data_IF_771936737540
#
_entry.id   IF_771936737540
#
_cell.length_a   1.000
_cell.length_b   1.000
_cell.length_c   1.000
_cell.angle_alpha   90.00
_cell.angle_beta   90.00
_cell.angle_gamma   90.00
#
_symmetry.space_group_name_H-M   'P 1'
#
loop_
_entity.id
_entity.type
_entity.pdbx_description
1 polymer ?
#
# COMPACT_ATOMS: atom_id res chain seq x y z
N UNK A 1 -5.63 19.15 -4.20
CA UNK A 1 -5.42 17.95 -3.40
C UNK A 1 -4.99 18.11 -1.78
N UNK A 2 -5.49 17.93 -0.92
CA UNK A 2 -4.90 17.71 0.87
C UNK A 2 -4.43 16.88 0.84
N UNK A 3 -2.97 16.74 1.50
CA UNK A 3 -2.92 15.73 2.71
C UNK A 3 -2.73 15.52 4.41
N UNK A 4 -3.61 15.14 4.56
CA UNK A 4 -3.37 14.69 6.08
C UNK A 4 -2.70 14.14 6.70
N UNK A 5 -1.84 14.07 8.16
CA UNK A 5 -1.87 13.37 8.94
C UNK A 5 -2.98 12.87 10.28
N UNK A 6 -3.22 11.70 9.87
CA UNK A 6 -4.36 11.53 11.12
C UNK A 6 -4.19 9.98 11.88
N UNK A 7 -3.11 10.27 13.16
CA UNK A 7 -3.07 9.64 14.21
C UNK A 7 -4.44 9.32 15.17
N UNK A 8 -5.20 8.18 14.62
CA UNK A 8 -6.55 7.75 14.94
C UNK A 8 -6.29 5.68 15.06
N UNK A 9 -6.79 5.89 16.48
CA UNK A 9 -6.18 4.44 16.73
C UNK A 9 -7.50 3.54 16.00
N UNK A 10 -8.74 4.21 15.89
CA UNK A 10 -10.07 3.30 15.15
C UNK A 10 -10.35 3.45 13.85
N UNK A 11 -9.58 4.41 13.50
CA UNK A 11 -9.42 4.17 11.78
C UNK A 11 -8.13 3.86 11.15
N UNK A 12 -7.16 3.55 12.40
CA UNK A 12 -6.07 2.54 12.34
C UNK A 12 -6.14 1.21 12.24
N UNK A 13 -6.89 0.74 13.24
CA UNK A 13 -8.00 -0.17 13.10
C UNK A 13 -8.63 -1.33 12.33
N UNK A 14 -8.72 -0.24 11.38
CA UNK A 14 -9.63 -0.74 9.78
C UNK A 14 -8.34 -1.28 9.11
N UNK A 15 -7.41 -0.67 8.80
CA UNK A 15 -6.18 -1.14 8.17
C UNK A 15 -5.27 -2.44 8.86
N UNK A 16 -5.63 -2.63 10.13
CA UNK A 16 -4.79 -3.67 10.58
C UNK A 16 -6.14 -4.81 10.42
N UNK A 17 -7.38 -4.71 10.49
CA UNK A 17 -8.26 -6.22 10.23
C UNK A 17 -8.45 -6.39 8.88
N UNK A 18 -8.13 -5.76 7.98
CA UNK A 18 -7.97 -5.75 6.63
C UNK A 18 -6.50 -6.49 6.52
N UNK A 19 -5.50 -6.54 7.15
CA UNK A 19 -4.21 -7.35 7.27
C UNK A 19 -4.70 -8.69 7.73
N UNK A 20 -5.24 -8.95 9.26
CA UNK A 20 -6.18 -10.06 9.56
C UNK A 20 -6.68 -10.89 8.47
N UNK A 21 -7.72 -10.25 7.65
CA UNK A 21 -8.79 -10.96 7.03
C UNK A 21 -7.93 -11.85 5.37
N UNK A 22 -6.93 -10.54 5.47
CA UNK A 22 -5.75 -11.17 4.01
C UNK A 22 -4.29 -11.91 4.52
N UNK A 23 -4.32 -11.91 5.78
CA UNK A 23 -3.13 -12.67 6.24
C UNK A 23 -2.84 -14.35 5.87
N UNK A 24 -3.40 -14.68 5.46
CA UNK A 24 -3.47 -16.35 4.97
C UNK A 24 -3.13 -15.94 3.41
N UNK A 25 -4.07 -15.57 2.73
CA UNK A 25 -3.45 -14.97 1.64
C UNK A 25 -2.27 -13.99 1.31
N UNK A 26 -1.89 -13.55 1.99
CA UNK A 26 -0.30 -12.80 2.21
C UNK A 26 0.41 -13.08 3.06
N UNK A 27 0.76 -14.52 3.27
CA UNK A 27 1.76 -14.53 4.25
C UNK A 27 3.02 -14.10 4.81
N UNK A 28 3.23 -13.26 3.39
CA UNK A 28 4.31 -11.94 3.79
C UNK A 28 3.98 -10.71 4.50
N UNK A 29 2.41 -10.74 4.90
CA UNK A 29 2.47 -9.23 5.63
C UNK A 29 2.84 -9.64 7.25
N UNK A 30 2.78 -11.38 7.42
CA UNK A 30 3.00 -11.53 8.83
C UNK A 30 4.13 -11.58 9.72
N UNK A 31 4.38 -9.70 9.59
CA UNK A 31 5.64 -8.95 9.93
C UNK A 31 5.24 -8.19 10.93
N UNK A 32 6.38 -7.69 12.40
CA UNK A 32 5.90 -6.87 13.02
C UNK A 32 4.84 -7.42 14.24
N UNK A 33 4.05 -6.77 14.70
CA UNK A 33 2.88 -7.15 15.46
C UNK A 33 1.82 -8.14 14.79
N UNK A 34 1.99 -7.86 13.50
CA UNK A 34 1.04 -9.04 12.57
C UNK A 34 1.66 -10.58 12.93
N UNK A 35 2.91 -10.86 13.08
CA UNK A 35 3.06 -12.10 13.75
C UNK A 35 3.04 -12.41 14.77
N UNK A 36 2.15 -11.47 15.87
CA UNK A 36 1.82 -12.45 17.05
C UNK A 36 0.38 -12.66 16.13
N UNK A 37 -0.36 -12.18 15.55
CA UNK A 37 -1.61 -12.84 15.70
C UNK A 37 -1.67 -14.26 15.42
N UNK A 38 -2.68 -14.92 16.30
CA UNK A 38 -3.18 -16.47 16.30
C UNK A 38 -3.34 -16.70 14.80
N UNK A 39 -2.87 -17.93 14.19
CA UNK A 39 -3.16 -18.56 13.19
C UNK A 39 -4.63 -19.25 12.73
N UNK A 40 -5.72 -19.72 14.34
CA UNK A 40 -7.16 -19.82 14.00
C UNK A 40 -7.82 -18.79 13.59
N UNK A 41 -7.01 -17.50 14.75
CA UNK A 41 -8.01 -16.13 14.02
C UNK A 41 -7.94 -15.68 12.48
N UNK A 42 -6.08 -16.10 11.81
CA UNK A 42 -6.33 -15.67 10.39
C UNK A 42 -7.16 -16.62 9.38
N UNK A 43 -6.95 -17.85 9.94
CA UNK A 43 -7.64 -19.00 9.17
C UNK A 43 -9.49 -18.78 9.18
N UNK A 44 -9.94 -18.48 10.16
CA UNK A 44 -11.41 -17.72 10.15
C UNK A 44 -11.89 -16.95 9.58
N UNK A 45 -10.36 -15.78 10.12
CA UNK A 45 -10.69 -14.22 9.17
C UNK A 45 -11.20 -14.39 7.75
N UNK A 46 -10.00 -15.49 7.19
CA UNK A 46 -10.05 -15.66 5.23
C UNK A 46 -11.49 -16.16 4.98
N UNK A 47 -12.65 -16.81 5.33
CA UNK A 47 -13.64 -16.76 5.23
C UNK A 47 -14.25 -15.23 4.76
N UNK A 48 -14.19 -13.79 5.55
CA UNK A 48 -14.32 -12.75 5.27
C UNK A 48 -13.68 -11.92 4.82
N UNK A 49 -12.65 -12.77 3.92
CA UNK A 49 -11.76 -11.47 2.80
C UNK A 49 -12.49 -11.44 1.53
N UNK A 50 -13.40 -11.72 1.27
CA UNK A 50 -14.32 -11.22 0.39
C UNK A 50 -14.17 -9.82 -0.60
N UNK A 51 -13.96 -9.48 -1.52
CA UNK A 51 -14.00 -8.00 -2.08
C UNK A 51 -15.67 -7.73 -1.63
N UNK A 52 -16.14 -7.82 -0.11
CA UNK A 52 -16.88 -6.87 0.22
C UNK A 52 -16.33 -5.43 0.20
N UNK A 53 -16.73 -4.61 -0.21
CA UNK A 53 -16.59 -3.09 -0.99
C UNK A 53 -16.55 -2.58 0.80
N UNK A 54 -15.63 -2.81 2.04
CA UNK A 54 -15.34 -2.47 2.91
C UNK A 54 -14.83 -0.99 3.04
N UNK A 55 -15.21 0.11 2.58
CA UNK A 55 -14.79 1.27 2.93
C UNK A 55 -14.60 1.79 4.46
N UNK A 56 -13.53 1.44 5.15
CA UNK A 56 -13.48 1.49 6.43
C UNK A 56 -13.13 2.97 6.79
N UNK A 57 -14.03 3.53 6.39
CA UNK A 57 -13.93 5.02 6.60
C UNK A 57 -13.68 5.53 7.88
N UNK A 58 -14.35 4.34 8.94
CA UNK A 58 -14.61 4.28 10.59
C UNK A 58 -14.25 3.05 10.73
N UNK A 59 -14.83 3.00 12.64
CA UNK A 59 -14.53 1.30 12.79
C UNK A 59 -15.18 0.60 12.04
N UNK A 60 -15.05 -0.52 12.06
CA UNK A 60 -15.54 -1.40 11.06
C UNK A 60 -16.77 -1.75 11.89
N UNK A 61 -17.03 -1.66 13.17
CA UNK A 61 -18.11 -2.01 13.70
C UNK A 61 -19.67 -0.77 13.73
N UNK A 62 -19.51 0.31 13.40
CA UNK A 62 -19.82 1.25 12.79
C UNK A 62 -20.67 1.15 11.66
N UNK A 63 -20.19 -0.15 10.56
CA UNK A 63 -20.46 0.17 9.58
C UNK A 63 -20.97 -1.22 9.32
N UNK A 64 -21.48 -1.84 10.13
CA UNK A 64 -21.83 -3.49 10.25
C UNK A 64 -23.40 -3.19 11.04
N UNK A 65 -24.29 -3.17 9.86
CA UNK A 65 -25.97 -3.36 10.30
C UNK A 65 -26.18 -5.02 10.74
N UNK A 66 -25.44 -5.54 9.72
CA UNK A 66 -25.53 -6.89 8.70
C UNK A 66 -24.93 -7.92 9.24
N UNK A 67 -23.91 -7.88 9.93
CA UNK A 67 -22.72 -9.45 10.16
C UNK A 67 -23.08 -10.66 10.84
N UNK A 68 -22.88 -11.67 10.82
CA UNK A 68 -23.16 -12.80 10.83
C UNK A 68 -22.01 -12.87 12.49
N UNK A 69 -22.43 -13.57 13.70
CA UNK A 69 -22.13 -13.93 14.75
C UNK A 69 -20.61 -14.23 15.15
N UNK A 70 -20.37 -15.16 14.05
CA UNK A 70 -18.42 -15.65 13.95
C UNK A 70 -17.68 -14.05 13.40
N UNK A 71 -18.21 -13.27 12.09
CA UNK A 71 -17.69 -12.44 12.09
C UNK A 71 -16.93 -10.79 13.63
N UNK A 72 -18.55 -10.76 14.27
CA UNK A 72 -18.49 -10.52 15.53
C UNK A 72 -17.08 -10.50 16.33
N UNK A 73 -16.88 -12.04 16.37
CA UNK A 73 -16.35 -12.32 17.23
C UNK A 73 -14.37 -12.46 16.43
N UNK A 74 -14.74 -12.46 15.05
CA UNK A 74 -13.24 -11.79 14.93
C UNK A 74 -12.98 -10.65 14.97
N UNK A 75 -13.91 -9.85 14.80
CA UNK A 75 -13.35 -8.34 14.81
C UNK A 75 -13.41 -8.20 16.59
N UNK A 76 -14.04 -8.56 16.84
CA UNK A 76 -13.66 -8.54 18.87
C UNK A 76 -12.17 -8.58 19.15
N UNK A 77 -11.94 -10.62 18.88
CA UNK A 77 -10.80 -10.87 18.82
C UNK A 77 -9.57 -9.91 18.16
N UNK A 78 -9.47 -9.53 17.28
CA UNK A 78 -8.58 -8.29 16.32
C UNK A 78 -8.47 -7.06 17.11
N UNK A 79 -9.57 -6.55 17.34
CA UNK A 79 -9.54 -4.97 17.76
C UNK A 79 -8.62 -5.12 19.41
N UNK A 80 -8.96 -6.21 20.40
CA UNK A 80 -8.21 -6.89 21.45
C UNK A 80 -6.44 -6.91 21.33
N UNK A 81 -6.65 -7.47 19.98
CA UNK A 81 -4.77 -7.86 19.46
C UNK A 81 -4.24 -6.47 19.43
N UNK A 82 -5.10 -5.71 18.70
CA UNK A 82 -4.77 -4.04 18.03
C UNK A 82 -4.52 -3.12 19.11
N UNK A 83 -5.74 -2.92 20.04
CA UNK A 83 -5.63 -1.92 21.39
C UNK A 83 -4.36 -2.40 22.00
N UNK A 84 -3.68 -3.95 22.16
CA UNK A 84 -2.61 -3.89 23.08
C UNK A 84 -1.17 -3.46 22.49
N UNK A 85 -1.14 -4.00 20.95
CA UNK A 85 0.09 -3.60 20.56
C UNK A 85 0.10 -2.36 20.54
N UNK A 86 -1.34 -1.37 20.29
CA UNK A 86 -1.37 -0.01 20.11
C UNK A 86 -1.00 0.66 21.41
N UNK A 87 -1.24 0.42 22.16
CA UNK A 87 -0.57 0.93 23.85
C UNK A 87 0.26 0.55 24.14
N UNK A 88 1.20 -0.64 23.12
CA UNK A 88 2.77 -0.39 23.86
C UNK A 88 3.15 0.23 22.47
N UNK A 89 2.97 0.56 21.44
CA UNK A 89 3.77 1.53 20.64
C UNK A 89 3.21 2.52 20.77
N UNK A 90 2.28 3.55 21.31
CA UNK A 90 1.77 4.60 21.39
C UNK A 90 2.58 5.96 21.13
N UNK A 91 4.27 5.37 22.18
CA UNK A 91 4.98 6.60 21.43
C UNK A 91 5.91 6.74 20.12
N UNK A 92 6.33 5.39 20.03
CA UNK A 92 6.52 5.21 18.15
C UNK A 92 5.23 5.86 17.36
N UNK A 93 4.25 5.48 17.51
CA UNK A 93 3.22 6.01 16.70
C UNK A 93 3.37 7.35 16.84
N UNK A 94 3.24 8.61 18.10
CA UNK A 94 3.37 9.85 17.65
C UNK A 94 4.83 10.33 17.23
N UNK A 95 5.67 9.69 17.50
CA UNK A 95 7.22 10.02 16.57
C UNK A 95 6.97 10.16 15.38
N UNK A 96 6.16 8.74 14.87
CA UNK A 96 6.43 8.66 13.50
C UNK A 96 4.93 9.56 12.80
N UNK A 97 3.79 10.53 13.70
CA UNK A 97 3.18 10.97 13.01
C UNK A 97 3.96 12.45 13.07
N UNK A 98 4.58 12.53 14.06
CA UNK A 98 5.22 13.87 14.05
C UNK A 98 6.32 13.93 13.02
N UNK A 99 6.74 12.84 12.65
CA UNK A 99 8.23 12.60 11.32
C UNK A 99 7.00 12.59 9.83
N UNK A 100 5.77 12.14 9.88
CA UNK A 100 4.91 12.09 8.59
C UNK A 100 4.73 13.45 8.13
N UNK A 101 3.91 14.20 9.33
CA UNK A 101 3.87 15.86 9.47
C UNK A 101 5.05 16.84 9.01
N UNK A 102 6.17 16.37 9.45
CA UNK A 102 7.38 17.34 8.97
C UNK A 102 7.54 16.96 7.30
N UNK A 103 7.61 15.92 7.11
CA UNK A 103 8.17 15.35 5.33
C UNK A 103 6.86 16.30 4.91
N UNK A 104 5.70 16.11 5.10
CA UNK A 104 4.33 16.51 4.53
C UNK A 104 5.08 18.43 4.25
N UNK A 105 4.75 18.69 5.92
CA UNK A 105 5.09 20.09 5.46
C UNK A 105 6.18 20.62 4.58
N UNK A 106 7.06 19.98 4.37
CA UNK A 106 8.54 20.00 3.76
C UNK A 106 8.23 20.04 2.25
N UNK A 107 7.59 19.11 1.88
CA UNK A 107 7.47 18.26 0.69
C UNK A 107 6.24 17.98 -0.21
N UNK A 108 5.16 18.23 0.23
CA UNK A 108 3.87 18.23 -0.27
C UNK A 108 3.69 18.22 -1.71
N UNK A 109 3.60 19.47 -1.84
CA UNK A 109 3.60 20.15 -2.71
C UNK A 109 4.30 19.37 -4.28
N UNK A 110 5.57 18.92 -3.91
CA UNK A 110 6.42 18.87 -4.78
C UNK A 110 6.27 17.82 -5.32
N UNK A 111 5.44 16.55 -4.13
CA UNK A 111 5.55 15.28 -4.68
C UNK A 111 3.83 15.37 -5.19
N UNK A 112 3.52 16.31 -4.61
CA UNK A 112 1.67 16.30 -5.39
C UNK A 112 1.90 16.19 -6.96
N UNK A 113 2.58 17.46 -7.70
CA UNK A 113 2.67 17.99 -8.59
C UNK A 113 3.97 16.47 -9.53
N UNK A 114 4.89 16.21 -8.53
CA UNK A 114 5.58 14.63 -9.06
C UNK A 114 4.95 14.17 -9.68
N UNK A 115 4.01 13.68 -8.68
CA UNK A 115 3.12 12.23 -8.91
C UNK A 115 2.23 12.61 -10.21
N UNK A 116 1.72 13.58 -10.37
CA UNK A 116 0.50 14.21 -11.58
C UNK A 116 1.60 14.32 -13.12
N UNK A 117 2.68 14.37 -12.70
CA UNK A 117 3.51 14.45 -13.98
C UNK A 117 4.01 13.33 -14.60
N UNK A 118 4.33 12.41 -13.82
CA UNK A 118 4.53 11.23 -14.04
C UNK A 118 4.03 10.50 -14.07
N UNK A 119 2.68 10.36 -13.51
CA UNK A 119 1.49 9.35 -14.04
C UNK A 119 0.36 9.74 -15.24
N UNK A 120 0.84 11.52 -15.56
CA UNK A 120 -0.65 11.82 -16.59
C UNK A 120 -2.04 11.95 -16.51
N UNK A 121 -2.19 12.19 -14.55
CA UNK A 121 -3.66 12.21 -14.38
C UNK A 121 -3.78 12.51 -12.93
N UNK A 122 -4.72 13.66 -13.46
CA UNK A 122 -5.00 14.68 -11.96
C UNK A 122 -5.49 14.02 -10.95
N UNK A 123 -5.78 14.68 -10.03
CA UNK A 123 -5.69 13.93 -8.46
C UNK A 123 -7.65 13.85 -8.51
N UNK A 124 -7.57 12.46 -8.45
CA UNK A 124 -9.00 12.08 -8.53
C UNK A 124 -10.18 12.09 -6.83
N UNK A 125 -8.93 12.64 -5.86
CA UNK A 125 -9.56 13.07 -4.86
C UNK A 125 -9.29 14.06 -4.31
N UNK A 126 -9.94 15.17 -3.46
CA UNK A 126 -9.96 16.00 -2.90
C UNK A 126 -8.57 16.30 -1.64
N UNK A 127 -9.00 14.81 -0.89
CA UNK A 127 -8.16 14.55 0.42
C UNK A 127 -7.63 13.10 0.50
N UNK A 128 -6.37 13.25 1.02
CA UNK A 128 -5.88 12.12 1.20
C UNK A 128 -5.26 11.86 2.66
N UNK A 129 -5.06 10.53 3.40
CA UNK A 129 -5.22 10.39 4.68
C UNK A 129 -4.17 9.44 4.85
N UNK A 130 -3.10 10.27 5.67
CA UNK A 130 -1.85 9.39 6.13
C UNK A 130 -1.77 8.67 7.83
N UNK A 131 -2.03 7.60 7.71
CA UNK A 131 -2.21 7.07 8.82
C UNK A 131 -1.29 6.03 9.25
N UNK A 132 -0.14 6.92 10.38
CA UNK A 132 0.34 6.07 11.56
C UNK A 132 -0.14 4.35 11.75
N UNK A 133 0.55 3.42 11.47
CA UNK A 133 0.12 2.17 11.87
C UNK A 133 1.06 1.15 12.30
N UNK A 134 0.12 -0.06 13.51
CA UNK A 134 0.92 -0.37 13.94
C UNK A 134 1.19 -1.98 13.37
N UNK A 135 1.47 -2.07 11.85
CA UNK A 135 1.51 -2.99 10.99
C UNK A 135 2.49 -2.71 10.44
N UNK A 136 3.20 -3.72 10.02
CA UNK A 136 4.41 -3.56 8.69
C UNK A 136 4.23 -3.36 7.50
N UNK A 137 4.57 -1.95 6.61
CA UNK A 137 4.78 -1.70 5.47
C UNK A 137 3.50 -0.50 5.05
N UNK A 138 2.95 -0.23 3.86
CA UNK A 138 2.43 0.59 3.10
C UNK A 138 0.90 -0.30 2.85
N UNK A 139 -0.15 0.28 2.96
CA UNK A 139 -1.44 0.38 2.39
C UNK A 139 -2.55 1.24 2.25
N UNK A 140 -2.79 0.76 1.18
CA UNK A 140 -4.03 1.77 0.47
C UNK A 140 -5.42 1.55 0.94
N UNK A 141 -6.40 2.14 1.11
CA UNK A 141 -7.95 1.82 1.60
C UNK A 141 -8.51 3.59 1.26
N UNK A 142 -8.80 2.87 -0.25
CA UNK A 142 -9.42 4.31 -0.83
C UNK A 142 -8.40 5.23 -1.08
N UNK A 143 -8.92 6.31 0.09
CA UNK A 143 -8.29 7.60 -0.17
C UNK A 143 -7.00 7.51 1.41
N UNK A 144 -6.75 6.76 2.04
CA UNK A 144 -6.26 6.32 3.32
C UNK A 144 -4.94 5.32 2.93
N UNK A 145 -3.84 5.83 3.35
CA UNK A 145 -2.54 5.17 3.39
C UNK A 145 -1.91 5.11 4.78
N UNK A 146 -1.67 3.74 5.00
CA UNK A 146 -1.57 2.96 6.29
C UNK A 146 -0.24 3.15 6.37
N UNK A 147 0.70 3.63 7.24
CA UNK A 147 1.74 3.60 7.38
C UNK A 147 2.38 2.67 8.63
N UNK A 148 3.24 1.58 8.50
CA UNK A 148 3.71 1.38 9.70
C UNK A 148 4.92 1.56 10.05
N UNK A 149 5.25 1.84 11.71
CA UNK A 149 5.45 2.33 12.39
C UNK A 149 7.58 1.62 12.06
N UNK A 150 7.61 0.37 12.02
CA UNK A 150 8.56 -0.36 12.06
C UNK A 150 9.60 0.41 11.27
N UNK A 151 9.33 0.99 10.04
CA UNK A 151 10.28 1.95 9.52
C UNK A 151 11.16 3.36 9.97
N UNK A 152 11.90 2.62 10.98
CA UNK A 152 12.88 3.17 11.63
C UNK A 152 13.82 4.59 11.14
N UNK A 153 13.77 4.92 9.59
CA UNK A 153 14.91 5.54 9.03
C UNK A 153 13.82 6.49 8.09
N UNK A 154 13.87 7.68 8.62
CA UNK A 154 12.80 8.54 8.10
C UNK A 154 12.45 8.58 6.90
N UNK A 155 13.84 8.65 5.84
CA UNK A 155 13.64 8.96 5.03
C UNK A 155 12.97 7.39 3.65
N UNK A 156 12.26 6.59 4.58
CA UNK A 156 11.70 5.62 3.76
C UNK A 156 9.99 6.01 3.82
N UNK A 157 10.09 6.55 4.56
CA UNK A 157 8.71 7.19 4.64
C UNK A 157 8.22 7.81 3.34
N UNK A 158 9.09 8.83 2.92
CA UNK A 158 9.02 9.38 1.63
C UNK A 158 8.59 8.61 0.53
N UNK A 159 9.24 7.56 0.74
CA UNK A 159 9.38 6.37 -0.71
C UNK A 159 7.93 5.91 -0.64
N UNK A 160 7.61 5.31 0.60
CA UNK A 160 6.68 4.59 1.04
C UNK A 160 4.90 5.06 0.79
N UNK A 161 5.18 6.73 0.63
CA UNK A 161 3.80 7.29 0.58
C UNK A 161 3.80 7.88 -0.78
N UNK A 162 4.95 8.10 -1.54
CA UNK A 162 5.38 8.38 -3.15
C UNK A 162 4.43 7.10 -3.83
N UNK A 163 5.15 5.76 -3.44
CA UNK A 163 4.00 4.68 -3.86
C UNK A 163 3.12 4.71 -3.86
N UNK A 164 2.32 4.89 -2.24
CA UNK A 164 0.96 5.05 -2.28
C UNK A 164 0.02 5.71 -2.74
N UNK A 165 0.32 7.19 -2.88
CA UNK A 165 -0.01 7.89 -3.51
C UNK A 165 -0.42 7.92 -5.16
N UNK A 166 0.65 7.34 -5.98
CA UNK A 166 0.65 6.98 -7.16
C UNK A 166 -0.32 6.28 -7.44
N UNK A 167 -0.38 4.62 -6.02
CA UNK A 167 -1.99 3.73 -5.96
C UNK A 167 -3.18 4.70 -6.09
N UNK A 168 -3.47 5.87 -5.26
CA UNK A 168 -4.07 6.99 -5.22
C UNK A 168 -4.87 7.26 -6.58
N UNK A 169 -3.89 7.77 -7.06
CA UNK A 169 -3.83 8.66 -7.91
C UNK A 169 -4.14 7.72 -9.39
N UNK A 170 -4.08 6.38 -9.29
CA UNK A 170 -4.26 5.78 -10.60
C UNK A 170 -5.54 4.71 -10.24
N UNK A 171 -6.08 4.50 -8.90
CA UNK A 171 -7.20 3.34 -9.06
C UNK A 171 -7.97 3.40 -9.52
N UNK A 172 -8.76 4.87 -9.83
CA UNK A 172 -9.93 4.65 -10.81
C UNK A 172 -9.88 4.27 -12.07
N UNK A 173 -8.80 4.67 -12.46
CA UNK A 173 -8.25 3.83 -13.85
C UNK A 173 -8.48 2.36 -13.98
N UNK A 174 -8.31 1.72 -12.97
CA UNK A 174 -7.67 0.05 -12.33
C UNK A 174 -8.40 -0.48 -11.96
N UNK A 175 -9.53 0.04 -11.08
CA UNK A 175 -10.78 -0.89 -10.25
C UNK A 175 -11.77 -0.98 -11.37
N UNK A 176 -12.23 -0.46 -12.39
CA UNK A 176 -12.95 -0.78 -13.53
C UNK A 176 -12.27 -1.68 -15.01
N UNK A 177 -11.43 -2.17 -15.16
CA UNK A 177 -11.00 -2.96 -15.37
C UNK A 177 -10.78 -4.40 -15.26
N UNK A 178 -10.45 -4.24 -13.98
CA UNK A 178 -9.87 -5.45 -13.26
C UNK A 178 -10.61 -6.89 -12.81
N UNK A 179 -12.05 -6.09 -12.95
CA UNK A 179 -13.30 -6.86 -12.42
C UNK A 179 -13.74 -8.11 -13.00
N UNK A 180 -13.00 -8.78 -14.93
CA UNK A 180 -13.19 -9.58 -15.33
C UNK A 180 -12.68 -10.08 -16.00
N UNK A 181 -10.86 -9.89 -15.63
CA UNK A 181 -9.84 -10.55 -16.26
C UNK A 181 -8.66 -10.05 -15.82
N UNK A 182 -7.42 -10.86 -15.42
CA UNK A 182 -6.01 -10.77 -15.70
C UNK A 182 -5.10 -10.13 -14.61
N UNK A 183 -4.74 -11.09 -14.04
CA UNK A 183 -3.77 -11.08 -12.41
C UNK A 183 -2.56 -10.55 -12.51
N UNK A 184 -2.14 -10.77 -14.05
CA UNK A 184 -0.80 -10.43 -14.56
C UNK A 184 -0.93 -8.29 -14.43
N UNK A 185 -1.86 -7.99 -14.29
CA UNK A 185 -2.29 -6.59 -14.03
C UNK A 185 -1.52 -5.96 -12.61
N UNK A 186 -2.18 -6.78 -11.91
CA UNK A 186 -1.76 -6.52 -10.63
C UNK A 186 -0.33 -6.63 -10.51
N UNK A 187 0.34 -7.44 -10.96
CA UNK A 187 2.02 -7.35 -10.91
C UNK A 187 2.79 -6.13 -11.81
N UNK A 188 1.86 -6.33 -12.98
CA UNK A 188 2.09 -4.73 -14.18
C UNK A 188 2.20 -4.16 -12.99
N UNK A 189 1.38 -3.31 -12.26
CA UNK A 189 1.17 -2.17 -11.69
C UNK A 189 1.62 -1.55 -10.67
N UNK A 190 2.25 -3.20 -9.94
CA UNK A 190 3.07 -2.47 -8.85
C UNK A 190 4.42 -2.63 -9.00
N UNK A 191 4.88 -2.97 -10.45
CA UNK A 191 6.11 -2.92 -11.21
C UNK A 191 6.01 -1.42 -11.86
N UNK A 192 5.19 -0.71 -12.26
CA UNK A 192 4.74 0.58 -12.67
C UNK A 192 5.02 1.93 -11.65
N UNK A 193 4.37 1.17 -10.68
CA UNK A 193 4.19 2.34 -9.40
C UNK A 193 5.43 2.38 -8.69
N UNK A 194 6.55 0.77 -9.12
CA UNK A 194 7.89 1.63 -8.02
C UNK A 194 8.61 1.80 -9.08
N UNK A 195 8.91 1.76 -10.60
CA UNK A 195 9.28 2.74 -11.41
C UNK A 195 9.31 4.10 -11.25
N UNK A 196 8.05 4.72 -11.33
CA UNK A 196 7.54 6.03 -11.25
C UNK A 196 8.04 6.33 -9.67
N UNK A 197 7.58 5.76 -7.99
CA UNK A 197 8.02 6.04 -7.50
C UNK A 197 9.88 6.36 -7.22
N UNK A 198 11.07 5.44 -7.64
CA UNK A 198 12.00 5.73 -8.28
C UNK A 198 12.47 7.12 -9.13
N UNK A 199 11.73 7.51 -9.58
CA UNK A 199 11.94 8.23 -10.72
C UNK A 199 11.22 9.56 -10.02
N UNK A 200 10.37 9.54 -8.93
CA UNK A 200 9.77 11.14 -8.38
C UNK A 200 10.94 11.03 -7.46
N UNK A 201 12.15 9.74 -6.58
CA UNK A 201 12.98 9.96 -5.35
C UNK A 201 13.84 10.68 -6.31
N UNK A 202 14.29 9.98 -7.48
CA UNK A 202 15.12 10.54 -7.84
C UNK A 202 15.17 11.92 -8.45
N UNK A 203 13.82 12.50 -8.73
CA UNK A 203 14.05 14.22 -8.68
C UNK A 203 13.92 14.60 -7.55
N UNK A 204 13.26 14.26 -6.18
CA UNK A 204 13.58 14.71 -5.27
C UNK A 204 14.63 14.77 -4.22
N UNK A 205 15.47 14.33 -4.73
CA UNK A 205 16.65 13.57 -4.24
C UNK A 205 17.49 15.01 -4.79
N UNK A 206 17.75 15.17 -6.28
CA UNK A 206 18.11 16.04 -7.21
C UNK A 206 17.76 17.87 -6.86
N UNK A 207 16.34 17.96 -6.75
CA UNK A 207 15.85 19.14 -5.87
C UNK A 207 16.49 19.36 -5.17
N UNK A 208 16.30 18.58 -3.49
CA UNK A 208 16.64 19.10 -2.35
C UNK A 208 17.85 18.73 -1.88
N UNK A 209 18.92 17.57 -2.74
CA UNK A 209 20.03 17.66 -2.81
C UNK A 209 19.67 16.30 -0.74
N UNK A 210 18.99 15.26 -1.68
CA UNK A 210 18.46 14.24 -0.52
C UNK A 210 19.48 13.43 -0.84
N UNK A 211 19.58 12.10 -0.25
CA UNK A 211 20.30 10.69 -0.11
C UNK A 211 19.11 9.51 -0.06
N UNK A 212 17.88 9.76 -0.37
CA UNK A 212 17.32 8.90 -0.44
C UNK A 212 17.12 7.77 -0.94
N UNK A 213 17.20 6.71 -0.81
CA UNK A 213 17.05 5.30 -1.79
C UNK A 213 16.13 4.77 -2.30
N UNK A 214 16.06 4.60 -3.71
CA UNK A 214 14.99 4.46 -4.53
C UNK A 214 14.14 3.28 -3.44
N UNK A 215 13.13 2.90 -3.89
CA UNK A 215 12.45 2.00 -3.80
C UNK A 215 12.84 0.55 -3.32
N UNK A 216 13.68 0.09 -4.57
CA UNK A 216 14.11 -1.25 -4.81
C UNK A 216 12.78 -1.96 -4.83
N UNK A 217 12.44 -2.43 -5.59
CA UNK A 217 11.49 -3.53 -5.74
C UNK A 217 11.21 -4.59 -4.90
N UNK A 218 9.82 -5.00 -4.09
CA UNK A 218 10.10 -5.50 -2.81
C UNK A 218 10.08 -6.75 -3.17
N UNK A 219 10.67 -7.49 -2.41
CA UNK A 219 11.15 -9.03 -2.11
C UNK A 219 10.32 -10.11 -3.20
N UNK A 220 8.98 -9.99 -2.70
CA UNK A 220 7.76 -10.41 -3.77
C UNK A 220 8.21 -10.22 -4.98
N UNK A 221 9.40 -9.72 -5.65
CA UNK A 221 9.45 -9.47 -7.16
C UNK A 221 10.79 -9.74 -7.33
N UNK A 222 12.15 -10.11 -6.05
CA UNK A 222 13.24 -10.20 -6.34
C UNK A 222 13.58 -11.18 -7.20
N UNK A 223 12.67 -12.43 -7.54
CA UNK A 223 13.64 -13.30 -8.71
C UNK A 223 13.42 -12.93 -10.03
N UNK A 224 12.75 -12.20 -10.23
CA UNK A 224 12.25 -11.69 -11.49
C UNK A 224 13.04 -10.53 -12.01
N UNK A 225 13.35 -9.90 -10.62
CA UNK A 225 13.54 -8.20 -10.91
C UNK A 225 15.38 -8.60 -10.89
N UNK A 226 16.02 -9.14 -10.05
CA UNK A 226 17.58 -9.40 -9.96
C UNK A 226 17.75 -10.02 -11.62
N UNK A 227 16.68 -10.56 -12.38
CA UNK A 227 17.33 -10.87 -13.73
C UNK A 227 16.92 -9.80 -14.61
N UNK A 228 15.83 -9.61 -14.71
CA UNK A 228 14.80 -8.39 -15.32
C UNK A 228 14.86 -6.93 -15.42
N UNK A 229 15.53 -6.49 -14.17
CA UNK A 229 15.72 -4.89 -13.58
C UNK A 229 16.04 -4.03 -14.87
N UNK A 230 17.11 -4.21 -15.62
CA UNK A 230 17.60 -3.17 -16.69
C UNK A 230 16.46 -3.54 -17.56
N UNK A 231 16.15 -4.53 -18.21
CA UNK A 231 14.78 -4.21 -19.03
C UNK A 231 13.52 -3.39 -18.49
N UNK A 232 13.29 -3.76 -17.47
CA UNK A 232 11.96 -3.06 -15.94
C UNK A 232 12.77 -1.51 -16.32
N UNK A 233 13.75 -0.90 -16.04
CA UNK A 233 14.45 0.50 -15.85
C UNK A 233 14.13 1.08 -17.32
N UNK A 234 14.48 -0.11 -18.28
CA UNK A 234 14.44 0.99 -19.79
C UNK A 234 13.22 1.00 -20.17
N UNK A 235 11.80 0.12 -19.99
CA UNK A 235 10.73 0.53 -20.23
C UNK A 235 10.23 1.81 -19.46
N UNK A 236 10.39 1.85 -18.17
CA UNK A 236 10.61 2.68 -17.28
C UNK A 236 10.41 4.19 -17.99
N UNK A 237 12.12 4.16 -18.44
CA UNK A 237 12.15 5.26 -19.05
C UNK A 237 11.83 6.00 -20.20
N UNK A 238 11.02 4.88 -20.92
CA UNK A 238 10.32 5.35 -22.56
C UNK A 238 8.76 5.35 -22.66
N UNK A 239 8.22 5.06 -22.04
CA UNK A 239 7.06 5.39 -21.71
C UNK A 239 6.17 6.20 -20.58
N UNK A 240 5.24 7.31 -21.56
CA UNK A 240 4.92 8.60 -20.93
C UNK A 240 3.95 9.18 -19.98
N UNK A 241 2.88 7.46 -20.46
CA UNK A 241 1.61 7.23 -19.58
C UNK A 241 1.62 6.44 -18.40
N UNK A 242 1.33 6.52 -17.58
CA UNK A 242 1.05 5.34 -16.42
C UNK A 242 0.62 4.00 -17.25
N UNK A 243 -0.85 4.23 -18.03
CA UNK A 243 -1.80 3.70 -18.84
C UNK A 243 -0.81 2.49 -19.54
N UNK A 244 0.51 3.19 -20.58
CA UNK A 244 0.83 2.87 -21.70
C UNK A 244 2.49 2.15 -21.03
N UNK A 245 2.98 2.62 -19.71
CA UNK A 245 3.91 1.88 -18.79
C UNK A 245 3.42 0.68 -18.49
N UNK A 246 1.69 0.26 -17.71
CA UNK A 246 1.75 -0.87 -17.31
C UNK A 246 0.96 -2.32 -18.67
N UNK A 247 0.50 -1.32 -19.73
CA UNK A 247 0.58 -2.17 -20.89
C UNK A 247 2.16 -3.24 -21.66
N UNK A 248 2.51 -2.14 -21.37
CA UNK A 248 3.88 -2.34 -22.19
C UNK A 248 5.04 -3.29 -20.94
N UNK A 249 4.54 -2.92 -19.49
CA UNK A 249 5.21 -4.13 -18.35
C UNK A 249 4.09 -5.52 -18.60
N UNK A 250 3.32 -5.37 -18.75
CA UNK A 250 2.29 -7.05 -18.91
C UNK A 250 2.67 -7.55 -19.88
N UNK A 251 2.72 -7.15 -21.08
CA UNK A 251 3.29 -7.25 -22.46
C UNK A 251 4.78 -8.50 -22.03
N UNK A 252 6.03 -7.39 -21.78
CA UNK A 252 7.19 -7.93 -20.95
C UNK A 252 7.02 -9.58 -19.98
N UNK A 253 6.40 -9.17 -19.08
CA UNK A 253 6.03 -10.53 -18.21
C UNK A 253 5.23 -11.21 -18.90
N UNK A 254 4.27 -11.27 -20.02
CA UNK A 254 3.59 -12.53 -20.48
C UNK A 254 4.47 -13.32 -21.49
N UNK A 255 5.51 -12.42 -22.25
CA UNK A 255 6.72 -12.41 -23.02
C UNK A 255 7.83 -13.15 -22.39
N UNK A 256 8.03 -13.49 -21.22
CA UNK A 256 8.76 -14.53 -20.16
C UNK A 256 8.21 -15.00 -19.46
N UNK A 257 6.84 -15.52 -19.73
CA UNK A 257 6.09 -16.40 -19.09
C UNK A 257 5.64 -16.20 -17.68
N UNK A 258 6.02 -15.23 -17.15
CA UNK A 258 5.93 -14.90 -15.24
C UNK A 258 4.45 -15.73 -15.67
N UNK A 259 4.01 -16.61 -14.78
CA UNK A 259 3.01 -16.64 -14.12
C UNK A 259 2.05 -15.97 -13.08
N UNK A 260 2.41 -15.18 -12.96
CA UNK A 260 2.47 -13.99 -11.64
C UNK A 260 2.50 -14.19 -10.51
N UNK A 261 2.52 -13.36 -9.36
CA UNK A 261 2.56 -13.71 -8.31
C UNK A 261 0.71 -13.72 -7.11
N UNK A 262 -0.01 -12.87 -7.70
CA UNK A 262 -1.39 -12.77 -7.28
C UNK A 262 -2.70 -13.86 -8.12
N UNK A 263 -1.41 -14.70 -8.68
CA UNK A 263 -2.12 -15.69 -9.66
C UNK A 263 -2.14 -17.31 -9.08
N UNK A 264 -1.27 -17.78 -7.96
CA UNK A 264 -1.11 -18.83 -6.96
C UNK A 264 -2.65 -18.43 -6.25
N UNK A 265 -3.58 -18.09 -6.11
CA UNK A 265 -4.63 -18.97 -5.46
C UNK A 265 -5.22 -20.01 -5.43
N UNK A 266 -5.14 -21.05 -4.58
CA UNK A 266 -5.29 -22.43 -4.52
C UNK A 266 -6.94 -22.92 -5.49
N UNK A 267 -6.45 -24.33 -6.12
CA UNK A 267 -7.51 -24.22 -6.51
C UNK A 267 -8.53 -25.21 -5.19
#
# INVERSE_FOLDING_TARGET
MQIKVVLNRNVAFSGYLRHILNLERWPWIKRGPLKNVPKELAQRAIKFSEPVRFSFERHPMLDIESFNKEFRNILNEAEKLHNKEWKKHQDELETVSTDIENLCNIYRDFILDSVVEVTGINWPVKEVWLIPSIYSGGSVVDNKIFIGFENRLKKTYLTLIIHELIHINTDSHFRKNIENNIRLRADSNEIATCLLTDKIIEKLNNKFRLNIQPQKFHSYYAKLIKHYEKDLNNIGKTKRSYKSLVFAIDRFLKDKNYSGYYTKFYK
#
